data_IF_900639346713
#
_entry.id   IF_900639346713
#
_cell.length_a   1.000
_cell.length_b   1.000
_cell.length_c   1.000
_cell.angle_alpha   90.00
_cell.angle_beta   90.00
_cell.angle_gamma   90.00
#
_symmetry.space_group_name_H-M   'P 1'
#
loop_
_entity.id
_entity.type
_entity.pdbx_description
1 polymer ?
#
# COMPACT_ATOMS: atom_id res chain seq x y z
N UNK A 1 -4.36 -8.44 -19.51
CA UNK A 1 -3.68 -7.82 -18.97
C UNK A 1 -3.96 -6.46 -19.90
N UNK A 2 -4.60 -5.62 -19.56
CA UNK A 2 -4.87 -4.40 -20.57
C UNK A 2 -3.34 -3.12 -19.93
N UNK A 3 -3.12 -3.34 -19.35
CA UNK A 3 -1.73 -2.36 -18.49
C UNK A 3 -0.46 -2.87 -19.57
N UNK A 4 0.03 -3.67 -19.46
CA UNK A 4 1.20 -4.31 -20.10
C UNK A 4 1.14 -4.28 -21.99
N UNK A 5 -0.06 -3.96 -21.99
CA UNK A 5 0.07 -4.09 -23.04
C UNK A 5 -0.13 -2.73 -24.20
N UNK A 6 0.30 -1.92 -23.19
CA UNK A 6 0.44 -0.38 -23.56
C UNK A 6 1.83 -0.23 -23.55
N UNK A 7 2.95 -1.09 -23.16
CA UNK A 7 4.56 -0.96 -23.06
C UNK A 7 4.94 -1.39 -24.32
N UNK A 8 6.09 -1.24 -25.01
CA UNK A 8 6.83 -1.51 -25.91
C UNK A 8 7.11 -2.87 -25.37
N UNK A 9 7.61 -3.46 -26.43
CA UNK A 9 8.43 -4.70 -26.75
C UNK A 9 10.14 -4.32 -26.77
N UNK A 10 10.68 -5.12 -26.09
CA UNK A 10 12.12 -4.88 -25.68
C UNK A 10 12.81 -6.27 -26.20
N UNK A 11 14.38 -6.37 -26.69
CA UNK A 11 14.93 -7.47 -26.85
C UNK A 11 15.48 -8.04 -25.53
N UNK A 12 15.30 -8.92 -24.97
CA UNK A 12 16.09 -9.55 -23.46
C UNK A 12 16.96 -10.85 -23.68
N UNK A 13 17.70 -11.23 -23.40
CA UNK A 13 18.71 -12.15 -23.42
C UNK A 13 19.17 -12.15 -21.42
N UNK A 14 17.92 -12.64 -20.91
CA UNK A 14 18.81 -13.36 -19.60
C UNK A 14 20.09 -13.69 -19.66
N UNK A 15 20.29 -15.00 -19.86
CA UNK A 15 21.70 -15.27 -19.56
C UNK A 15 22.62 -14.97 -20.12
N UNK A 16 22.94 -14.03 -21.44
CA UNK A 16 24.37 -13.60 -22.27
C UNK A 16 24.67 -14.60 -22.93
N UNK A 17 24.27 -15.93 -23.89
CA UNK A 17 24.29 -16.68 -24.76
C UNK A 17 24.08 -16.30 -25.85
N UNK A 18 23.20 -15.01 -26.69
CA UNK A 18 23.09 -14.60 -28.01
C UNK A 18 21.02 -15.40 -28.17
N UNK A 19 20.69 -15.50 -26.95
CA UNK A 19 19.00 -16.14 -27.34
C UNK A 19 18.32 -15.51 -26.83
N UNK A 20 18.06 -14.35 -27.83
CA UNK A 20 17.25 -12.86 -27.36
C UNK A 20 16.02 -13.42 -27.26
N UNK A 21 15.04 -13.16 -26.64
CA UNK A 21 13.72 -13.25 -26.06
C UNK A 21 12.62 -11.80 -26.47
N UNK A 22 11.90 -11.66 -27.14
CA UNK A 22 10.71 -10.49 -27.17
C UNK A 22 10.44 -10.43 -26.10
N UNK A 23 10.18 -9.59 -25.20
CA UNK A 23 9.37 -9.23 -23.54
C UNK A 23 9.27 -7.98 -23.75
N UNK A 24 8.07 -7.76 -23.01
CA UNK A 24 7.50 -6.45 -22.55
C UNK A 24 8.40 -5.90 -21.77
N UNK A 25 8.55 -4.37 -22.34
CA UNK A 25 9.76 -3.59 -21.47
C UNK A 25 8.72 -3.13 -20.21
N UNK A 26 9.25 -3.75 -19.12
CA UNK A 26 8.79 -3.32 -17.59
C UNK A 26 10.19 -2.20 -17.13
N UNK A 27 11.06 -1.76 -17.56
CA UNK A 27 12.13 -0.77 -17.00
C UNK A 27 11.71 0.41 -17.56
N UNK A 28 10.73 0.93 -17.77
CA UNK A 28 10.09 1.90 -18.10
C UNK A 28 8.82 2.30 -16.93
N UNK A 29 9.41 3.41 -16.63
CA UNK A 29 8.32 3.77 -15.42
C UNK A 29 7.28 4.45 -16.05
N UNK A 30 6.02 3.99 -15.64
CA UNK A 30 5.06 5.12 -15.60
C UNK A 30 4.47 5.86 -14.68
N UNK A 31 4.27 7.31 -14.64
CA UNK A 31 4.01 8.20 -13.21
C UNK A 31 3.08 9.03 -13.96
N UNK A 32 2.52 9.32 -13.21
CA UNK A 32 1.21 11.12 -13.42
C UNK A 32 2.59 12.41 -13.09
N UNK A 33 2.50 13.20 -13.21
CA UNK A 33 3.32 14.25 -13.17
C UNK A 33 2.61 14.79 -12.05
N UNK A 34 3.32 15.45 -11.06
CA UNK A 34 2.69 15.73 -9.70
C UNK A 34 1.64 16.88 -9.78
N UNK A 35 2.08 18.32 -10.48
CA UNK A 35 1.30 19.42 -10.67
C UNK A 35 0.16 18.90 -11.69
N UNK A 36 -0.36 17.82 -12.36
CA UNK A 36 -0.97 17.27 -13.10
C UNK A 36 -1.91 16.77 -12.41
N UNK A 37 -1.78 16.08 -11.56
CA UNK A 37 -2.37 15.07 -10.26
C UNK A 37 -3.07 16.36 -9.87
N UNK A 38 -3.00 17.42 -9.48
CA UNK A 38 -3.28 18.43 -8.49
C UNK A 38 -4.77 18.88 -9.33
N UNK A 39 -4.47 19.25 -11.18
CA UNK A 39 -5.48 20.08 -11.55
C UNK A 39 -6.58 19.00 -12.84
N UNK A 40 -6.07 17.87 -12.70
CA UNK A 40 -6.63 16.80 -14.05
C UNK A 40 -7.87 15.90 -13.17
N UNK A 41 -7.40 15.45 -11.66
CA UNK A 41 -7.84 14.32 -11.22
C UNK A 41 -9.17 14.89 -9.71
N UNK A 42 -10.13 15.13 -9.65
CA UNK A 42 -11.51 15.22 -9.12
C UNK A 42 -11.52 14.03 -8.10
N UNK A 43 -10.89 13.39 -6.88
CA UNK A 43 -10.53 12.48 -5.86
C UNK A 43 -11.36 12.32 -4.97
N UNK A 44 -12.27 11.59 -5.15
CA UNK A 44 -13.10 11.04 -3.80
C UNK A 44 -12.54 10.61 -3.02
N UNK A 45 -12.64 10.36 -1.40
CA UNK A 45 -12.24 9.60 -0.28
C UNK A 45 -13.14 7.92 -0.27
N UNK A 46 -12.68 7.34 -0.46
CA UNK A 46 -13.26 5.58 -0.22
C UNK A 46 -12.67 5.16 0.78
N UNK A 47 -13.50 4.53 1.72
CA UNK A 47 -13.14 3.89 2.61
C UNK A 47 -13.21 2.24 2.23
N UNK A 48 -11.86 1.37 2.21
CA UNK A 48 -11.82 0.17 1.50
C UNK A 48 -12.51 -0.76 2.47
N UNK A 49 -13.62 -1.44 2.28
CA UNK A 49 -14.21 -2.53 2.94
C UNK A 49 -13.34 -4.13 2.69
N UNK A 50 -13.49 -4.80 3.64
CA UNK A 50 -12.50 -6.16 4.42
C UNK A 50 -12.54 -6.82 3.11
N UNK A 51 -11.58 -7.71 2.40
CA UNK A 51 -11.13 -8.48 1.26
C UNK A 51 -11.79 -7.82 -0.76
N UNK A 52 -11.21 -6.17 -0.48
CA UNK A 52 -11.40 -5.78 -1.17
C UNK A 52 -10.59 -5.18 -1.68
N UNK A 53 -10.03 -5.99 -3.41
CA UNK A 53 -8.74 -5.64 -4.02
C UNK A 53 -9.00 -4.72 -4.67
N UNK A 54 -7.56 -3.58 -5.12
CA UNK A 54 -7.97 -2.56 -6.39
C UNK A 54 -8.36 -3.05 -7.71
N UNK A 55 -8.49 -3.96 -7.99
CA UNK A 55 -9.04 -4.74 -9.04
C UNK A 55 -10.92 -4.68 -8.79
N UNK A 56 -11.62 -4.97 -7.50
CA UNK A 56 -12.78 -5.05 -7.40
C UNK A 56 -13.43 -3.89 -7.07
N UNK A 57 -12.44 -2.96 -6.49
CA UNK A 57 -12.72 -0.85 -6.54
C UNK A 57 -12.79 -0.69 -8.36
N UNK A 58 -11.60 -1.20 -8.82
CA UNK A 58 -11.96 -0.61 -10.19
C UNK A 58 -13.36 -0.97 -11.11
N UNK A 59 -13.49 -2.33 -10.60
CA UNK A 59 -15.06 -2.60 -11.21
C UNK A 59 -16.15 -2.07 -10.93
N UNK A 60 -16.22 -1.50 -9.84
CA UNK A 60 -17.48 -0.69 -9.09
C UNK A 60 -17.00 0.52 -9.44
N UNK A 61 -16.38 1.53 -9.66
CA UNK A 61 -16.40 3.11 -10.00
C UNK A 61 -15.64 3.18 -11.30
N UNK A 62 -15.29 2.08 -12.01
CA UNK A 62 -14.66 2.56 -13.40
C UNK A 62 -15.26 1.41 -14.08
N UNK A 63 -16.08 0.56 -14.10
CA UNK A 63 -16.35 -0.34 -14.57
C UNK A 63 -16.22 -1.60 -15.24
N UNK A 64 -14.81 -1.91 -15.02
CA UNK A 64 -13.91 -2.72 -15.41
C UNK A 64 -13.04 -3.36 -14.15
N UNK A 65 -12.31 -4.52 -14.43
CA UNK A 65 -11.26 -4.86 -13.08
C UNK A 65 -10.26 -4.70 -13.82
N UNK A 66 -9.68 -4.20 -15.03
CA UNK A 66 -8.92 -4.18 -16.09
C UNK A 66 -8.25 -2.47 -15.41
N UNK A 67 -9.10 -1.89 -14.91
CA UNK A 67 -8.36 -0.26 -14.82
C UNK A 67 -7.83 -0.32 -13.13
N UNK A 68 -7.31 -1.44 -12.78
CA UNK A 68 -7.19 -1.31 -11.52
C UNK A 68 -5.50 -1.08 -11.20
N UNK A 69 -4.67 -0.68 -12.48
CA UNK A 69 -3.64 -0.19 -12.12
C UNK A 69 -3.72 1.66 -12.09
N UNK A 70 -4.80 2.40 -12.52
CA UNK A 70 -5.65 3.80 -12.24
C UNK A 70 -5.81 3.77 -10.61
N UNK A 71 -6.08 3.10 -9.81
CA UNK A 71 -6.27 3.35 -8.70
C UNK A 71 -5.05 3.10 -7.64
N UNK A 72 -3.75 2.30 -8.24
CA UNK A 72 -2.87 1.91 -7.90
C UNK A 72 -1.93 3.14 -8.18
N UNK A 73 -2.08 3.58 -9.30
CA UNK A 73 -1.03 5.20 -9.73
C UNK A 73 -1.33 6.21 -8.79
N UNK A 74 -2.65 6.17 -8.97
CA UNK A 74 -3.22 7.58 -8.27
C UNK A 74 -2.80 7.21 -6.67
N UNK A 75 -2.37 6.05 -6.52
CA UNK A 75 -2.55 6.24 -4.55
C UNK A 75 -0.76 6.37 -4.60
N UNK A 76 -0.14 6.29 -5.55
CA UNK A 76 1.42 5.85 -5.46
C UNK A 76 1.77 4.33 -5.09
N UNK A 77 0.92 3.36 -5.29
CA UNK A 77 1.27 2.09 -4.81
C UNK A 77 1.79 1.42 -5.90
N UNK A 78 2.97 0.41 -5.43
CA UNK A 78 3.90 -0.11 -6.51
C UNK A 78 3.85 -1.24 -6.53
N UNK A 79 3.33 -1.96 -5.21
CA UNK A 79 3.29 -3.61 -4.96
C UNK A 79 1.85 -3.74 -4.04
N UNK A 80 0.99 -3.96 -4.48
CA UNK A 80 -0.22 -4.70 -4.26
C UNK A 80 -0.31 -5.47 -2.73
N UNK A 81 0.92 -6.40 -2.86
CA UNK A 81 1.37 -7.06 -2.20
C UNK A 81 1.46 -6.81 -0.39
N UNK A 82 1.87 -5.69 -0.50
CA UNK A 82 2.35 -4.56 1.11
C UNK A 82 1.85 -3.46 0.94
N UNK A 83 1.61 -2.74 -0.09
CA UNK A 83 1.21 -1.32 0.19
C UNK A 83 -0.58 -1.43 -0.21
N UNK A 84 -1.29 -2.45 -0.39
CA UNK A 84 -2.29 -2.65 -0.17
C UNK A 84 -2.85 -3.05 1.04
N UNK A 85 -4.01 -2.24 1.06
CA UNK A 85 -4.99 -2.85 3.09
C UNK A 85 -5.20 -4.50 2.97
N UNK A 86 -4.31 -4.74 4.04
CA UNK A 86 -4.73 -6.23 4.11
C UNK A 86 -6.14 -6.60 4.61
N UNK A 87 -6.13 -8.10 4.40
CA UNK A 87 -7.32 -8.47 4.91
C UNK A 87 -7.12 -8.96 6.72
N UNK A 88 -8.03 -8.61 7.56
CA UNK A 88 -7.90 -9.13 8.69
C UNK A 88 -7.18 -10.26 9.21
N UNK A 89 -7.81 -11.52 7.94
CA UNK A 89 -6.72 -12.89 8.14
C UNK A 89 -5.40 -12.62 7.49
N UNK A 90 -5.39 -12.09 6.49
CA UNK A 90 -4.22 -11.45 6.11
C UNK A 90 -2.62 -10.39 7.05
N UNK A 91 -3.63 -9.79 7.66
CA UNK A 91 -3.17 -8.86 8.56
C UNK A 91 -2.38 -9.85 9.67
N UNK A 92 -3.31 -10.76 10.38
CA UNK A 92 -2.86 -11.79 11.07
C UNK A 92 -1.86 -12.92 11.00
N UNK A 93 -1.98 -13.17 9.40
CA UNK A 93 -0.87 -14.03 8.95
C UNK A 93 0.54 -13.27 8.83
N UNK A 94 0.47 -11.94 8.38
CA UNK A 94 1.67 -11.54 8.30
C UNK A 94 2.33 -10.47 9.44
N UNK A 95 1.65 -10.88 10.34
CA UNK A 95 2.15 -10.52 12.21
C UNK A 95 2.88 -11.87 12.53
N UNK A 96 2.20 -12.53 12.73
CA UNK A 96 2.87 -14.14 13.05
C UNK A 96 4.27 -14.13 12.43
N UNK A 97 3.93 -13.86 10.82
CA UNK A 97 5.51 -14.30 10.00
C UNK A 97 6.25 -13.27 10.36
N UNK A 98 5.94 -11.32 11.02
CA UNK A 98 6.93 -11.26 11.23
C UNK A 98 7.50 -11.09 12.57
N UNK A 99 6.49 -11.29 13.81
CA UNK A 99 6.99 -11.47 14.89
C UNK A 99 6.90 -13.15 15.39
N UNK A 100 7.08 -13.16 16.61
CA UNK A 100 7.32 -14.24 17.50
C UNK A 100 5.97 -14.23 18.56
N UNK A 101 5.48 -15.30 18.65
CA UNK A 101 4.35 -15.02 19.91
C UNK A 101 4.57 -14.38 20.96
N UNK A 102 5.66 -14.15 21.64
CA UNK A 102 6.59 -13.74 22.69
C UNK A 102 6.39 -12.14 22.29
N UNK A 103 6.72 -11.81 20.94
CA UNK A 103 6.91 -9.94 20.56
C UNK A 103 5.97 -9.85 20.51
N UNK A 104 4.49 -10.28 20.53
CA UNK A 104 3.32 -10.33 19.53
C UNK A 104 2.70 -9.65 21.32
N UNK A 105 2.71 -9.79 22.13
CA UNK A 105 2.55 -9.49 23.33
C UNK A 105 3.42 -8.40 24.14
N UNK A 106 4.80 -7.87 23.64
CA UNK A 106 5.77 -6.95 23.88
C UNK A 106 5.21 -5.63 23.92
N UNK A 107 5.61 -4.75 24.92
CA UNK A 107 5.51 -3.53 24.40
C UNK A 107 5.88 -2.59 23.27
N UNK A 108 5.49 -2.45 22.18
CA UNK A 108 6.19 -1.61 21.01
C UNK A 108 6.10 -0.17 21.37
N UNK A 109 5.29 0.70 22.21
CA UNK A 109 5.47 2.20 22.53
C UNK A 109 3.71 2.24 23.76
N UNK A 110 3.83 3.40 23.98
CA UNK A 110 2.91 4.05 24.98
C UNK A 110 2.37 5.60 24.19
N UNK A 111 1.00 5.72 24.85
CA UNK A 111 0.59 6.69 24.01
C UNK A 111 0.07 7.50 24.92
N UNK A 112 -0.61 8.41 25.13
CA UNK A 112 -1.61 9.38 25.53
C UNK A 112 -2.45 10.34 24.73
N UNK A 113 -3.90 10.66 25.11
CA UNK A 113 -4.29 12.23 24.34
C UNK A 113 -3.34 12.90 24.51
N UNK A 114 -3.32 13.94 23.13
CA UNK A 114 -2.90 15.23 22.86
C UNK A 114 -3.65 16.05 24.21
N UNK A 115 -2.73 16.83 24.80
CA UNK A 115 -3.04 17.98 25.37
C UNK A 115 -3.73 19.33 25.36
N UNK A 116 -3.24 19.55 23.89
CA UNK A 116 -3.49 20.67 23.20
C UNK A 116 -4.14 20.59 21.74
N UNK A 117 -5.28 21.02 21.21
CA UNK A 117 -5.77 20.72 20.45
C UNK A 117 -6.93 19.83 20.32
N UNK A 118 -6.89 18.90 19.01
CA UNK A 118 -8.05 18.16 19.01
C UNK A 118 -7.52 16.72 19.79
N UNK A 119 -8.26 16.15 21.37
CA UNK A 119 -7.88 15.76 21.97
C UNK A 119 -7.79 14.12 21.35
N UNK A 120 -8.96 13.36 20.46
CA UNK A 120 -9.31 12.64 20.09
C UNK A 120 -7.63 12.13 19.25
N UNK A 121 -6.52 12.91 19.19
CA UNK A 121 -4.98 12.49 18.46
C UNK A 121 -4.53 11.73 19.55
N UNK A 122 -3.93 10.55 19.83
CA UNK A 122 -2.92 9.98 20.28
C UNK A 122 -1.35 10.67 20.14
N UNK A 123 -0.62 10.23 21.13
CA UNK A 123 0.90 11.07 20.85
C UNK A 123 1.79 9.97 21.71
N UNK A 124 2.59 9.52 21.14
CA UNK A 124 3.85 8.67 21.80
C UNK A 124 4.57 9.36 22.61
N UNK A 125 4.76 8.58 23.79
CA UNK A 125 5.47 8.97 24.41
C UNK A 125 6.51 7.67 25.73
N UNK A 126 7.51 8.72 26.24
CA UNK A 126 8.19 7.60 26.92
C UNK A 126 7.80 7.65 28.37
N UNK A 127 7.38 6.28 28.78
CA UNK A 127 6.83 5.83 30.06
C UNK A 127 7.78 6.24 31.51
N UNK A 128 8.85 6.79 31.58
CA UNK A 128 9.29 7.19 32.85
C UNK A 128 8.74 8.84 32.71
N UNK A 129 8.59 9.35 32.03
CA UNK A 129 7.51 10.67 32.56
C UNK A 129 6.36 10.38 32.17
N UNK A 130 5.79 9.60 31.83
CA UNK A 130 4.26 9.61 31.20
C UNK A 130 3.35 8.09 32.29
N UNK A 131 3.36 7.59 33.40
CA UNK A 131 3.29 6.34 34.05
C UNK A 131 1.79 5.73 34.08
N UNK A 132 1.28 7.38 33.54
CA UNK A 132 -0.40 6.75 33.28
C UNK A 132 -0.97 6.55 31.52
N UNK A 133 0.07 6.16 31.06
CA UNK A 133 0.35 6.17 29.47
C UNK A 133 -0.27 4.77 29.16
N UNK A 134 -1.04 4.35 28.18
CA UNK A 134 -1.72 3.58 27.13
C UNK A 134 -0.62 2.91 26.68
N UNK A 135 -1.00 1.73 27.15
CA UNK A 135 0.28 0.56 26.80
C UNK A 135 -0.16 0.18 25.16
N UNK A 136 0.41 0.55 24.38
CA UNK A 136 0.00 -0.17 22.99
C UNK A 136 1.43 -1.48 22.67
N UNK A 137 0.78 -2.85 22.29
CA UNK A 137 1.53 -3.62 21.79
C UNK A 137 1.90 -3.77 20.43
N UNK A 138 3.30 -4.81 19.91
CA UNK A 138 2.79 -5.48 18.41
C UNK A 138 1.62 -6.13 17.93
#
# INVERSE_FOLDING_TARGET
MSYFNQFGTMLYDPVGDGSVKLCTDIMSRVRVRTNMKKEIVMLDKYDVKENETPEIIADRHHGSPYYHWVVMILNDISDINHDWVKSTRQLQKYLLSKYTEAQLTETHHYEIPQTSGDTTVMIEVENTTYPSATIVTN
#
